data_IF_186008796729
#
_entry.id   IF_186008796729
#
_cell.length_a   1.000
_cell.length_b   1.000
_cell.length_c   1.000
_cell.angle_alpha   90.00
_cell.angle_beta   90.00
_cell.angle_gamma   90.00
#
_symmetry.space_group_name_H-M   'P 1'
#
loop_
_entity.id
_entity.type
_entity.pdbx_description
1 polymer ?
#
# COMPACT_ATOMS: atom_id res chain seq x y z
N UNK A 1 8.05 -13.01 -1.93
CA UNK A 1 7.30 -14.50 -1.75
C UNK A 1 6.04 -14.29 -2.61
N UNK A 2 5.64 -15.81 -3.03
CA UNK A 2 4.88 -15.63 -3.75
C UNK A 2 3.18 -15.44 -3.21
N UNK A 3 2.18 -15.03 -3.98
CA UNK A 3 0.94 -14.23 -2.95
C UNK A 3 0.12 -15.03 -3.36
N UNK A 4 0.12 -15.63 -1.87
CA UNK A 4 -0.95 -17.33 -1.88
C UNK A 4 -2.46 -16.38 -1.37
N UNK A 5 -3.08 -15.75 -2.84
CA UNK A 5 -4.19 -15.49 -2.53
C UNK A 5 -5.51 -15.82 -2.25
N UNK A 6 -5.58 -17.09 -2.55
CA UNK A 6 -6.63 -17.82 -1.46
C UNK A 6 -6.51 -18.06 0.34
N UNK A 7 -5.18 -18.22 1.00
CA UNK A 7 -4.34 -17.93 2.35
C UNK A 7 -5.08 -16.39 2.60
N UNK A 8 -4.52 -15.38 1.69
CA UNK A 8 -4.63 -13.88 1.91
C UNK A 8 -6.03 -13.80 2.03
N UNK A 9 -7.01 -14.19 1.23
CA UNK A 9 -8.34 -14.17 1.07
C UNK A 9 -8.88 -14.34 2.40
N UNK A 10 -8.80 -15.77 2.86
CA UNK A 10 -9.38 -16.06 4.50
C UNK A 10 -8.81 -15.58 5.26
N UNK A 11 -7.56 -14.95 5.49
CA UNK A 11 -6.94 -14.39 6.70
C UNK A 11 -8.04 -13.00 6.77
N UNK A 12 -8.25 -11.96 5.56
CA UNK A 12 -8.65 -10.62 5.14
C UNK A 12 -9.93 -11.00 5.53
N UNK A 13 -10.96 -12.26 5.28
CA UNK A 13 -12.37 -12.20 5.17
C UNK A 13 -12.51 -12.41 6.68
N UNK A 14 -11.82 -13.32 7.48
CA UNK A 14 -11.54 -13.61 8.78
C UNK A 14 -11.47 -12.40 9.47
N UNK A 15 -10.30 -11.58 9.40
CA UNK A 15 -10.45 -9.83 10.36
C UNK A 15 -11.43 -9.59 9.87
N UNK A 16 -12.21 -9.16 8.84
CA UNK A 16 -13.44 -8.39 8.96
C UNK A 16 -14.67 -9.47 9.45
N UNK A 17 -14.59 -10.20 9.51
CA UNK A 17 -15.52 -10.67 10.40
C UNK A 17 -15.55 -10.68 12.12
N UNK A 18 -13.98 -10.36 12.62
CA UNK A 18 -13.72 -10.11 13.49
C UNK A 18 -14.16 -8.55 14.21
N UNK A 19 -13.55 -7.56 13.21
CA UNK A 19 -13.98 -6.37 13.05
C UNK A 19 -15.31 -6.08 13.00
N UNK A 20 -16.41 -6.59 12.51
CA UNK A 20 -17.96 -6.08 12.11
C UNK A 20 -18.60 -6.98 12.88
N UNK A 21 -17.91 -7.84 13.71
CA UNK A 21 -19.13 -8.31 14.92
C UNK A 21 -18.81 -8.70 16.50
N UNK A 22 -17.27 -8.10 16.36
CA UNK A 22 -16.67 -8.60 18.13
C UNK A 22 -17.70 -7.84 19.19
N UNK A 23 -18.28 -6.18 19.17
CA UNK A 23 -19.01 -5.56 19.79
C UNK A 23 -21.04 -5.66 19.66
N UNK A 24 -21.49 -6.65 18.53
CA UNK A 24 -22.66 -7.07 18.75
C UNK A 24 -23.12 -8.14 19.83
N UNK A 25 -24.27 -7.85 20.63
CA UNK A 25 -24.62 -8.78 21.28
C UNK A 25 -25.17 -9.96 20.72
N UNK A 26 -25.93 -10.28 19.35
CA UNK A 26 -25.51 -11.68 18.90
C UNK A 26 -24.57 -11.73 17.51
N UNK A 27 -23.55 -11.99 17.91
CA UNK A 27 -22.28 -12.05 16.67
C UNK A 27 -22.83 -13.15 15.25
N UNK A 28 -23.48 -13.77 15.90
CA UNK A 28 -23.82 -15.15 14.80
C UNK A 28 -25.11 -14.18 13.35
N UNK A 29 -25.68 -13.18 14.03
CA UNK A 29 -26.50 -12.78 13.28
C UNK A 29 -25.31 -11.88 12.26
N UNK A 30 -24.77 -11.26 12.98
CA UNK A 30 -23.77 -10.40 12.66
C UNK A 30 -22.38 -11.16 11.52
N UNK A 31 -22.04 -12.08 11.67
CA UNK A 31 -21.68 -12.95 11.24
C UNK A 31 -22.35 -13.91 9.81
N UNK A 32 -23.44 -14.01 9.73
CA UNK A 32 -24.03 -14.24 8.19
C UNK A 32 -23.94 -13.38 7.17
N UNK A 33 -24.51 -12.18 8.00
CA UNK A 33 -24.52 -10.69 7.24
C UNK A 33 -23.32 -10.40 6.26
N UNK A 34 -22.48 -10.85 7.14
CA UNK A 34 -20.78 -10.68 6.50
C UNK A 34 -20.33 -11.45 5.64
N UNK A 35 -21.12 -12.59 5.67
CA UNK A 35 -20.73 -14.04 4.86
C UNK A 35 -21.71 -13.43 3.33
N UNK A 36 -22.88 -12.97 3.62
CA UNK A 36 -23.10 -12.49 2.24
C UNK A 36 -22.44 -11.56 1.47
N UNK A 37 -22.17 -10.17 2.47
CA UNK A 37 -21.49 -9.11 2.06
C UNK A 37 -19.95 -9.92 1.25
N UNK A 38 -19.52 -10.97 1.53
CA UNK A 38 -18.19 -10.99 1.31
C UNK A 38 -18.07 -11.99 -0.25
N UNK A 39 -19.32 -12.37 -0.25
CA UNK A 39 -20.52 -12.94 -1.57
C UNK A 39 -20.63 -12.07 -2.52
N UNK A 40 -21.29 -10.63 -2.06
CA UNK A 40 -21.57 -9.52 -2.87
C UNK A 40 -20.77 -9.23 -3.42
N UNK A 41 -19.61 -8.54 -2.06
CA UNK A 41 -18.78 -7.37 -2.65
C UNK A 41 -17.39 -8.07 -2.97
N UNK A 42 -17.41 -9.41 -3.14
CA UNK A 42 -15.76 -10.29 -3.08
C UNK A 42 -15.05 -10.27 -1.59
N UNK A 43 -13.58 -10.47 -1.66
CA UNK A 43 -13.01 -10.30 -0.75
C UNK A 43 -12.47 -9.44 0.34
N UNK A 44 -13.14 -8.93 1.51
CA UNK A 44 -11.56 -8.07 2.63
C UNK A 44 -10.50 -7.62 1.80
N UNK A 45 -10.75 -6.22 1.93
CA UNK A 45 -8.81 -6.02 1.76
C UNK A 45 -8.37 -4.82 2.37
N UNK A 46 -6.90 -4.16 2.20
CA UNK A 46 -6.92 -3.30 3.29
C UNK A 46 -6.86 -1.54 2.30
N UNK A 47 -6.53 -1.62 1.46
CA UNK A 47 -6.30 -0.56 0.64
C UNK A 47 -6.45 -0.43 -0.75
N UNK A 48 -7.62 0.30 -1.37
CA UNK A 48 -7.71 0.48 -2.68
C UNK A 48 -6.53 0.44 -3.99
N UNK A 49 -6.07 -0.23 -4.58
CA UNK A 49 -5.93 0.71 -5.62
C UNK A 49 -6.11 1.90 -6.19
N UNK A 50 -5.51 2.69 -6.89
CA UNK A 50 -5.62 4.55 -7.24
C UNK A 50 -6.64 4.38 -8.50
N UNK A 51 -6.28 3.47 -9.12
CA UNK A 51 -7.36 3.54 -10.79
C UNK A 51 -8.61 2.76 -10.03
N UNK A 52 -9.61 1.87 -8.84
CA UNK A 52 -10.60 1.90 -8.45
C UNK A 52 -11.47 2.53 -8.61
N UNK A 53 -12.87 2.44 -9.42
CA UNK A 53 -13.64 3.03 -9.18
C UNK A 53 -14.58 3.78 -7.93
N UNK A 54 -14.04 2.95 -6.77
CA UNK A 54 -14.10 3.69 -5.52
C UNK A 54 -13.45 4.70 -4.78
N UNK A 55 -12.60 4.71 -5.67
CA UNK A 55 -11.37 6.22 -5.44
C UNK A 55 -11.98 7.40 -6.87
N UNK A 56 -11.98 6.91 -7.90
CA UNK A 56 -11.63 7.60 -9.39
C UNK A 56 -13.58 8.00 -9.57
N UNK A 57 -14.28 7.40 -9.21
CA UNK A 57 -15.99 7.81 -9.30
C UNK A 57 -16.37 9.03 -9.17
N UNK A 58 -15.93 8.73 -7.09
CA UNK A 58 -16.08 10.47 -6.85
C UNK A 58 -15.48 11.72 -7.88
N UNK A 59 -16.00 12.67 -7.54
CA UNK A 59 -15.82 14.07 -7.90
C UNK A 59 -14.70 14.22 -7.32
N UNK A 60 -13.53 14.52 -8.11
CA UNK A 60 -11.77 14.94 -7.23
C UNK A 60 -11.20 16.18 -7.69
N UNK A 61 -10.45 16.64 -6.36
CA UNK A 61 -9.63 17.86 -6.76
C UNK A 61 -8.43 17.50 -7.09
N UNK A 62 -7.86 17.15 -8.49
CA UNK A 62 -6.37 17.18 -8.40
C UNK A 62 -5.86 15.43 -8.85
N UNK A 63 -5.36 14.75 -9.07
CA UNK A 63 -4.65 13.41 -9.28
C UNK A 63 -3.91 13.31 -8.46
N UNK A 64 -4.05 13.70 -7.15
CA UNK A 64 -3.48 12.79 -6.64
C UNK A 64 -3.52 11.75 -5.72
N UNK A 65 -2.42 11.11 -4.94
CA UNK A 65 -3.15 9.34 -4.54
C UNK A 65 -3.94 9.97 -3.42
N UNK A 66 -4.84 9.30 -3.19
CA UNK A 66 -6.15 9.15 -2.01
C UNK A 66 -5.50 7.81 -1.45
N UNK A 67 -4.67 8.26 0.09
CA UNK A 67 -4.64 7.16 0.88
C UNK A 67 -5.85 6.31 1.92
N UNK A 68 -6.96 7.26 2.18
CA UNK A 68 -8.11 7.24 2.83
C UNK A 68 -9.21 7.64 2.23
N UNK A 69 -10.31 6.64 2.20
CA UNK A 69 -12.06 6.70 2.17
C UNK A 69 -12.49 8.13 2.94
N UNK A 70 -11.32 8.82 3.65
CA UNK A 70 -12.14 9.86 4.49
C UNK A 70 -11.76 11.44 3.95
N UNK A 71 -10.98 11.21 2.44
CA UNK A 71 -10.04 12.23 1.87
C UNK A 71 -11.13 12.57 0.82
N UNK A 72 -12.45 11.37 0.53
CA UNK A 72 -13.33 11.97 -0.69
C UNK A 72 -14.29 12.16 0.03
N UNK A 73 -15.37 13.41 -0.31
CA UNK A 73 -15.89 14.24 0.20
C UNK A 73 -17.30 13.21 0.04
N UNK A 74 -17.59 12.73 -0.88
CA UNK A 74 -18.83 12.11 -1.41
C UNK A 74 -19.15 10.73 -0.01
N UNK A 75 -18.08 10.58 0.69
CA UNK A 75 -17.66 9.32 1.71
C UNK A 75 -17.89 10.05 2.70
N UNK A 76 -18.17 11.46 3.04
CA UNK A 76 -18.07 12.03 4.06
C UNK A 76 -19.19 11.51 5.12
N UNK A 77 -18.67 11.61 7.00
CA UNK A 77 -19.39 10.42 7.49
C UNK A 77 -19.27 9.04 7.49
N UNK A 78 -18.55 8.27 6.67
CA UNK A 78 -18.29 6.92 7.10
C UNK A 78 -17.54 6.80 8.11
N UNK A 79 -17.54 6.30 9.03
CA UNK A 79 -17.02 5.63 10.39
C UNK A 79 -16.53 3.72 10.64
N UNK A 80 -15.77 3.56 11.12
CA UNK A 80 -15.59 1.88 11.21
C UNK A 80 -15.84 0.89 10.21
N UNK A 81 -15.05 1.52 9.28
CA UNK A 81 -15.43 1.16 7.59
C UNK A 81 -14.19 -0.09 7.79
N UNK A 82 -14.90 -1.27 6.65
CA UNK A 82 -14.30 -2.03 5.94
C UNK A 82 -13.97 -2.36 4.58
N UNK A 83 -13.16 -2.59 4.25
CA UNK A 83 -12.92 -2.11 2.75
C UNK A 83 -13.27 -3.71 1.49
N UNK A 84 -13.80 -4.10 0.93
CA UNK A 84 -14.11 -5.10 0.17
C UNK A 84 -13.78 -4.94 -1.43
N UNK A 85 -13.27 -5.91 -2.41
CA UNK A 85 -13.19 -5.61 -3.74
C UNK A 85 -13.89 -5.03 -4.58
N UNK A 86 -15.02 -4.89 -4.43
CA UNK A 86 -16.27 -4.09 -5.00
C UNK A 86 -16.48 -3.00 -4.31
N UNK A 87 -16.79 -2.94 -2.95
CA UNK A 87 -17.05 -2.17 -2.39
C UNK A 87 -16.77 -2.24 -1.17
N UNK A 88 -17.25 -1.00 0.07
CA UNK A 88 -17.00 -1.34 1.17
C UNK A 88 -18.36 -0.96 2.23
N UNK A 89 -18.02 -1.93 3.30
CA UNK A 89 -19.33 -1.22 4.47
C UNK A 89 -18.83 -0.36 5.38
N UNK A 90 -19.01 0.59 6.08
CA UNK A 90 -19.44 1.85 7.00
C UNK A 90 -20.08 1.46 7.95
N UNK A 91 -20.25 1.84 9.62
CA UNK A 91 -21.23 1.70 10.16
C UNK A 91 -20.79 3.13 11.54
N UNK A 92 -21.46 4.19 10.95
CA UNK A 92 -22.08 5.74 11.81
C UNK A 92 -23.06 5.25 12.83
N UNK A 93 -22.57 6.35 13.43
CA UNK A 93 -23.19 5.71 15.02
C UNK A 93 -24.76 7.54 14.94
N UNK A 94 -25.07 7.11 13.57
CA UNK A 94 -26.26 8.51 13.28
C UNK A 94 -26.76 7.92 12.29
N UNK A 95 -28.54 7.78 12.19
CA UNK A 95 -28.97 7.18 11.04
C UNK A 95 -29.00 8.65 10.26
N UNK A 96 -29.10 9.73 10.57
CA UNK A 96 -28.82 11.30 9.98
C UNK A 96 -27.62 10.72 9.16
N UNK A 97 -26.73 10.70 9.38
CA UNK A 97 -25.52 10.35 8.78
C UNK A 97 -25.24 9.43 7.65
N UNK A 98 -25.59 8.31 8.51
CA UNK A 98 -25.93 7.00 7.44
C UNK A 98 -27.02 7.37 5.80
N UNK A 99 -28.01 7.66 6.15
CA UNK A 99 -28.72 8.11 4.90
C UNK A 99 -28.41 9.08 4.70
N UNK A 100 -27.59 10.76 4.67
CA UNK A 100 -26.85 11.58 4.12
C UNK A 100 -25.76 10.67 2.85
N UNK A 101 -25.11 9.90 3.52
CA UNK A 101 -24.16 8.93 2.94
C UNK A 101 -24.40 8.04 1.52
N UNK A 102 -25.91 7.80 2.22
CA UNK A 102 -26.10 6.84 0.99
C UNK A 102 -26.52 7.69 -0.63
N UNK A 103 -27.90 8.89 0.18
CA UNK A 103 -28.22 9.99 -1.23
C UNK A 103 -26.97 10.47 -1.57
N UNK A 104 -25.84 10.96 -0.75
CA UNK A 104 -24.40 11.80 -1.94
C UNK A 104 -23.52 10.62 -2.56
N UNK A 105 -24.15 8.98 -2.05
CA UNK A 105 -23.35 8.31 -3.05
C UNK A 105 -24.41 7.86 -4.25
N UNK A 106 -25.49 7.71 -4.24
CA UNK A 106 -26.06 7.30 -5.49
C UNK A 106 -26.17 8.21 -6.48
N UNK A 107 -26.17 9.90 -5.57
CA UNK A 107 -25.63 10.43 -6.86
C UNK A 107 -24.51 10.72 -7.82
N UNK A 108 -23.84 9.60 -7.53
CA UNK A 108 -22.20 9.96 -7.87
C UNK A 108 -22.61 8.21 -9.19
N UNK A 109 -22.37 8.58 -10.72
CA UNK A 109 -22.22 7.49 -11.25
C UNK A 109 -21.49 6.49 -11.22
N UNK A 110 -22.02 5.45 -11.41
CA UNK A 110 -21.05 3.88 -11.30
C UNK A 110 -21.20 3.92 -9.74
N UNK A 111 -21.64 4.14 -8.95
CA UNK A 111 -21.68 3.80 -7.40
C UNK A 111 -23.18 3.49 -6.89
N UNK A 112 -23.46 3.08 -6.09
CA UNK A 112 -24.56 2.37 -5.17
C UNK A 112 -24.44 2.58 -3.73
N UNK A 113 -25.57 2.51 -3.24
CA UNK A 113 -25.36 2.68 -1.61
C UNK A 113 -26.64 1.80 -1.29
N UNK A 114 -26.40 1.02 -0.49
CA UNK A 114 -27.99 0.86 0.62
C UNK A 114 -27.52 0.93 1.86
N UNK A 115 -28.82 0.85 3.07
CA UNK A 115 -28.83 0.52 4.08
C UNK A 115 -28.87 -1.06 4.83
N UNK A 116 -27.93 -1.09 5.53
CA UNK A 116 -28.38 -2.91 6.16
C UNK A 116 -29.67 -2.39 7.18
N UNK A 117 -30.26 -3.42 7.83
CA UNK A 117 -31.49 -3.89 8.47
C UNK A 117 -30.80 -3.84 9.87
N UNK A 118 -29.81 -5.18 9.61
CA UNK A 118 -29.09 -5.54 11.08
C UNK A 118 -27.42 -4.45 11.12
N UNK A 119 -27.39 -4.39 12.71
CA UNK A 119 -26.26 -3.91 12.74
C UNK A 119 -24.90 -4.72 12.83
N UNK A 120 -24.30 -3.80 12.28
CA UNK A 120 -22.71 -4.21 12.15
C UNK A 120 -21.78 -3.46 12.96
N UNK A 121 -20.72 -4.07 13.63
CA UNK A 121 -19.74 -3.32 14.32
C UNK A 121 -20.23 -3.15 15.82
N UNK A 122 -21.02 -2.88 16.20
CA UNK A 122 -22.09 -2.39 17.29
C UNK A 122 -23.39 -2.33 17.07
N UNK A 123 -24.11 -2.45 17.96
CA UNK A 123 -25.56 -2.86 17.77
C UNK A 123 -26.23 -1.38 17.88
N UNK A 124 -25.44 -0.22 17.77
CA UNK A 124 -25.90 0.88 17.35
C UNK A 124 -25.88 2.09 16.47
N UNK A 125 -24.98 1.21 15.88
CA UNK A 125 -24.42 1.20 14.16
C UNK A 125 -25.34 1.53 13.24
N UNK A 126 -25.61 2.38 12.16
CA UNK A 126 -26.09 2.10 11.39
C UNK A 126 -25.46 1.68 10.10
N UNK A 127 -25.25 0.78 9.58
CA UNK A 127 -24.25 0.14 8.69
C UNK A 127 -24.66 0.48 7.48
N UNK A 128 -23.95 1.37 6.17
CA UNK A 128 -23.86 1.75 5.34
C UNK A 128 -23.06 0.33 4.17
N UNK A 129 -24.06 0.11 3.03
CA UNK A 129 -22.94 -0.87 2.21
C UNK A 129 -22.77 0.22 0.53
N UNK A 130 -21.29 0.45 0.39
CA UNK A 130 -21.52 0.99 -1.15
C UNK A 130 -20.50 0.29 -1.65
N UNK A 131 -21.21 0.35 -3.07
CA UNK A 131 -20.96 -0.60 -3.96
C UNK A 131 -20.47 -0.22 -5.49
N UNK A 132 -19.10 -0.50 -6.16
CA UNK A 132 -18.89 -0.02 -7.28
C UNK A 132 -19.89 -0.88 -8.31
N UNK A 133 -20.66 -0.57 -9.20
CA UNK A 133 -21.45 -1.13 -10.25
C UNK A 133 -21.11 -2.18 -11.12
N UNK A 134 -20.01 -1.13 -11.54
CA UNK A 134 -19.24 -1.75 -13.04
C UNK A 134 -17.81 -2.67 -12.64
N UNK A 135 -17.67 -2.89 -11.22
CA UNK A 135 -17.34 -4.02 -11.00
C UNK A 135 -16.98 -5.46 -10.99
N UNK A 136 -17.10 -5.72 -12.33
CA UNK A 136 -17.00 -7.35 -12.63
C UNK A 136 -16.10 -8.56 -11.61
N UNK A 137 -16.35 -9.35 -11.24
CA UNK A 137 -15.10 -10.04 -10.65
C UNK A 137 -15.04 -11.39 -11.81
N UNK A 138 -14.04 -11.94 -12.12
CA UNK A 138 -13.18 -13.08 -12.59
C UNK A 138 -13.95 -14.22 -11.43
N UNK A 139 -13.66 -15.33 -12.04
CA UNK A 139 -13.94 -17.20 -11.24
C UNK A 139 -12.73 -16.91 -10.06
N UNK A 140 -11.60 -16.48 -9.83
CA UNK A 140 -10.88 -16.56 -8.95
C UNK A 140 -10.97 -15.24 -7.73
N UNK A 141 -12.09 -14.48 -8.05
CA UNK A 141 -12.36 -13.64 -7.48
C UNK A 141 -11.82 -11.98 -7.28
N UNK A 142 -10.97 -12.06 -8.30
CA UNK A 142 -10.37 -10.77 -9.21
C UNK A 142 -11.05 -10.11 -9.86
N UNK A 143 -10.65 -8.55 -10.05
CA UNK A 143 -12.11 -7.94 -10.65
C UNK A 143 -11.37 -8.15 -12.63
N UNK A 144 -12.44 -8.44 -13.29
CA UNK A 144 -12.73 -8.85 -14.72
C UNK A 144 -10.93 -7.87 -15.09
N UNK A 145 -10.15 -8.49 -16.07
CA UNK A 145 -9.36 -8.15 -16.28
C UNK A 145 -9.15 -6.75 -17.41
N UNK A 146 -9.65 -6.94 -18.34
CA UNK A 146 -10.24 -6.14 -19.27
C UNK A 146 -10.28 -4.33 -18.76
N UNK A 147 -11.08 -4.45 -17.94
CA UNK A 147 -11.49 -3.38 -17.28
C UNK A 147 -10.84 -2.68 -16.41
N UNK A 148 -10.32 -3.63 -15.26
CA UNK A 148 -8.97 -3.11 -14.46
C UNK A 148 -7.51 -2.44 -15.39
N UNK A 149 -7.22 -3.02 -15.85
CA UNK A 149 -6.43 -2.39 -17.21
C UNK A 149 -7.08 -1.45 -17.67
N UNK A 150 -8.14 -1.53 -18.16
CA UNK A 150 -8.73 0.16 -18.76
C UNK A 150 -8.91 1.25 -18.02
N UNK A 151 -9.25 0.81 -16.69
CA UNK A 151 -9.15 2.41 -15.53
C UNK A 151 -7.25 2.10 -15.15
N UNK A 152 -6.49 1.61 -15.31
CA UNK A 152 -5.29 1.80 -14.88
C UNK A 152 -4.31 2.76 -15.96
N UNK A 153 -4.97 2.89 -17.25
CA UNK A 153 -4.33 3.22 -18.34
C UNK A 153 -5.19 4.50 -18.49
N UNK A 154 -6.27 4.39 -18.34
CA UNK A 154 -6.71 5.95 -17.73
C UNK A 154 -6.34 6.69 -16.94
N UNK A 155 -6.35 6.17 -16.09
CA UNK A 155 -5.43 7.08 -14.81
C UNK A 155 -4.26 7.81 -15.32
N UNK A 156 -3.51 6.57 -15.64
CA UNK A 156 -2.23 6.89 -15.62
C UNK A 156 -2.21 7.42 -17.12
N UNK A 157 -2.67 7.52 -18.15
CA UNK A 157 -2.35 8.70 -19.02
C UNK A 157 -3.07 9.85 -19.04
N UNK A 158 -3.50 10.21 -17.54
CA UNK A 158 -4.21 11.61 -17.20
C UNK A 158 -3.34 11.89 -16.26
N UNK A 159 -2.55 11.19 -15.29
CA UNK A 159 -1.36 11.87 -14.32
C UNK A 159 0.12 11.83 -15.13
N UNK A 160 0.05 11.52 -16.35
CA UNK A 160 1.33 11.59 -17.70
C UNK A 160 1.10 13.13 -17.08
N UNK A 161 -0.06 14.49 -17.44
CA UNK A 161 0.28 15.69 -18.10
C UNK A 161 0.59 16.70 -16.76
N UNK A 162 1.29 15.72 -16.06
CA UNK A 162 1.10 16.81 -14.63
C UNK A 162 2.59 15.93 -14.16
N UNK A 163 3.45 14.98 -14.60
CA UNK A 163 3.97 14.11 -13.78
C UNK A 163 5.27 14.80 -14.42
N UNK A 164 6.52 14.84 -13.25
CA UNK A 164 7.80 15.25 -13.46
C UNK A 164 9.25 14.46 -13.16
N UNK A 165 8.49 13.00 -13.26
CA UNK A 165 9.51 12.22 -12.82
C UNK A 165 8.26 10.58 -13.07
N UNK A 166 9.31 9.90 -13.87
CA UNK A 166 8.90 8.02 -14.26
C UNK A 166 9.07 7.45 -12.82
N UNK A 167 7.93 7.10 -12.16
CA UNK A 167 7.68 6.10 -11.22
C UNK A 167 8.31 4.70 -11.44
N UNK A 168 9.39 3.82 -10.22
CA UNK A 168 9.54 2.76 -11.38
C UNK A 168 8.58 1.64 -11.02
N UNK A 169 7.79 0.23 -11.53
CA UNK A 169 7.01 -0.45 -10.79
C UNK A 169 7.54 -0.63 -9.33
N UNK A 170 8.58 -0.72 -8.73
CA UNK A 170 8.71 -1.20 -7.35
C UNK A 170 8.68 0.12 -6.71
N UNK A 171 8.43 1.22 -6.83
CA UNK A 171 8.34 2.09 -6.37
C UNK A 171 6.85 2.78 -5.52
N UNK A 172 5.82 2.00 -6.73
CA UNK A 172 4.10 2.66 -7.07
C UNK A 172 3.22 1.30 -6.73
N UNK A 173 3.62 0.09 -7.45
CA UNK A 173 3.33 -1.33 -7.00
C UNK A 173 2.03 -1.30 -5.79
N UNK A 174 2.21 -0.80 -5.11
CA UNK A 174 0.90 -0.71 -4.11
C UNK A 174 0.17 -0.03 -3.93
N UNK A 175 0.29 0.75 -4.90
CA UNK A 175 -0.49 1.97 -5.32
C UNK A 175 -1.35 1.44 -6.43
N UNK A 176 -0.69 0.32 -7.90
CA UNK A 176 -1.26 0.07 -8.63
C UNK A 176 -2.12 -1.07 -8.36
N UNK A 177 -1.61 -1.96 -7.57
CA UNK A 177 -1.74 -3.26 -6.81
C UNK A 177 -3.33 -3.26 -5.86
N UNK A 178 -2.92 -2.07 -5.17
CA UNK A 178 -4.04 -2.05 -3.46
C UNK A 178 -3.25 -2.70 -2.66
N UNK A 179 -3.99 -3.08 -0.93
CA UNK A 179 -3.26 -3.89 -0.37
C UNK A 179 -4.42 -5.01 -0.03
N UNK A 180 -4.03 -6.53 0.12
CA UNK A 180 -3.01 -6.82 0.44
C UNK A 180 -2.06 -7.43 -1.05
N UNK A 181 -0.96 -7.58 -1.64
CA UNK A 181 -0.67 -7.78 -2.46
C UNK A 181 1.15 -8.16 -2.90
N UNK A 182 1.05 -8.67 -3.74
CA UNK A 182 2.21 -9.90 -4.22
C UNK A 182 3.13 -8.84 -4.66
N UNK A 183 4.13 -9.56 -6.06
CA UNK A 183 5.43 -8.99 -6.54
C UNK A 183 4.30 -7.94 -7.65
N UNK A 184 2.92 -8.86 -8.58
CA UNK A 184 2.85 -8.66 -9.63
C UNK A 184 1.08 -8.86 -9.52
N UNK A 185 0.81 -9.32 -8.02
CA UNK A 185 -0.94 -9.98 -7.71
C UNK A 185 -1.51 -9.13 -6.89
N UNK A 186 -2.63 -9.25 -6.47
CA UNK A 186 -3.51 -8.79 -5.02
C UNK A 186 -4.53 -9.63 -5.13
N UNK A 187 -5.65 -9.07 -4.55
CA UNK A 187 -6.60 -9.47 -4.66
C UNK A 187 -7.63 -8.93 -4.87
N UNK A 188 -7.34 -7.45 -5.88
CA UNK A 188 -7.78 -6.80 -6.56
C UNK A 188 -7.53 -7.65 -8.28
N UNK A 189 -6.44 -8.16 -8.56
CA UNK A 189 -5.98 -8.59 -9.90
C UNK A 189 -4.95 -9.58 -9.59
N UNK A 190 -5.69 -10.52 -10.49
CA UNK A 190 -4.71 -11.69 -10.48
C UNK A 190 -3.22 -11.53 -11.53
N UNK A 191 -2.29 -12.24 -11.37
CA UNK A 191 -1.13 -12.47 -11.77
C UNK A 191 -0.71 -11.88 -13.48
N UNK A 192 -1.76 -12.53 -14.11
CA UNK A 192 -1.86 -12.37 -15.72
C UNK A 192 -2.12 -10.55 -16.13
N UNK A 193 -2.99 -10.18 -15.07
CA UNK A 193 -3.34 -8.73 -15.56
C UNK A 193 -2.10 -7.94 -14.73
N UNK A 194 -1.84 -8.20 -13.78
CA UNK A 194 -0.45 -7.62 -13.17
C UNK A 194 0.61 -7.55 -13.49
N UNK A 195 0.86 -8.29 -14.39
CA UNK A 195 2.13 -8.39 -15.01
C UNK A 195 2.02 -7.18 -16.34
N UNK A 196 0.71 -7.43 -17.41
CA UNK A 196 0.58 -6.54 -17.83
C UNK A 196 0.04 -5.02 -17.54
N UNK A 197 -0.44 -4.45 -16.46
CA UNK A 197 -0.12 -3.13 -15.95
C UNK A 197 1.14 -3.08 -15.44
N UNK A 198 2.47 -3.62 -15.16
CA UNK A 198 4.01 -3.74 -15.07
C UNK A 198 4.23 -3.17 -16.42
N UNK A 199 3.96 -3.71 -17.54
CA UNK A 199 4.67 -3.63 -19.18
C UNK A 199 3.88 -2.51 -19.44
N UNK A 200 2.73 -1.95 -19.39
CA UNK A 200 2.37 -0.78 -19.99
C UNK A 200 2.94 0.16 -18.79
N UNK A 201 3.08 0.51 -17.16
CA UNK A 201 3.54 1.36 -16.80
C UNK A 201 5.35 1.91 -17.14
N UNK A 202 6.08 0.23 -17.48
CA UNK A 202 7.27 0.22 -17.97
C UNK A 202 7.54 0.80 -19.80
N UNK A 203 6.78 0.77 -20.44
CA UNK A 203 6.60 1.14 -21.61
C UNK A 203 5.95 2.82 -21.55
N UNK A 204 5.16 3.03 -20.99
CA UNK A 204 4.81 4.63 -20.82
C UNK A 204 6.19 5.51 -20.08
N UNK A 205 6.88 4.67 -19.21
CA UNK A 205 8.48 5.20 -18.34
C UNK A 205 9.15 5.70 -19.51
N UNK A 206 9.43 4.43 -20.47
CA UNK A 206 10.32 4.23 -21.14
C UNK A 206 10.09 4.72 -22.68
N UNK A 207 8.85 5.82 -23.17
CA UNK A 207 8.57 6.72 -24.30
C UNK A 207 8.94 8.43 -23.23
N UNK A 208 9.27 8.18 -22.08
CA UNK A 208 9.83 9.35 -21.44
C UNK A 208 8.43 10.57 -21.17
N UNK A 209 7.36 9.62 -21.05
CA UNK A 209 5.91 9.99 -21.34
C UNK A 209 5.47 10.85 -19.50
N UNK A 210 6.19 10.30 -18.74
CA UNK A 210 6.15 10.91 -17.18
C UNK A 210 7.66 11.64 -16.93
N UNK A 211 8.49 11.72 -17.82
CA UNK A 211 9.59 12.35 -17.77
C UNK A 211 10.90 11.24 -16.75
N UNK A 212 12.04 12.08 -16.34
CA UNK A 212 13.04 10.89 -15.98
C UNK A 212 12.84 9.97 -15.08
N UNK A 213 13.47 8.97 -15.20
CA UNK A 213 13.22 7.76 -14.44
C UNK A 213 13.80 8.48 -12.99
N UNK A 214 12.68 7.73 -11.86
CA UNK A 214 13.22 8.21 -10.42
C UNK A 214 13.10 6.46 -9.90
N UNK A 215 14.22 6.11 -9.56
CA UNK A 215 14.54 4.73 -8.77
C UNK A 215 14.94 5.00 -7.66
N UNK A 216 13.86 4.34 -6.61
CA UNK A 216 13.95 4.57 -4.77
C UNK A 216 14.01 3.40 -4.40
N UNK A 217 12.97 2.33 -4.59
CA UNK A 217 12.80 0.85 -4.27
C UNK A 217 14.01 -0.13 -4.60
N UNK A 218 14.34 -0.51 -3.46
CA UNK A 218 15.40 -2.34 -3.43
C UNK A 218 14.36 -3.53 -3.65
N UNK A 219 12.91 -3.46 -3.77
CA UNK A 219 12.29 -4.54 -3.00
C UNK A 219 12.07 -5.41 -4.33
N UNK A 220 12.86 -5.22 -5.35
CA UNK A 220 13.02 -6.45 -6.97
C UNK A 220 13.78 -7.21 -6.61
N UNK A 221 15.06 -6.89 -5.59
CA UNK A 221 15.74 -7.28 -4.53
C UNK A 221 15.37 -8.71 -3.79
N UNK A 222 15.66 -9.71 -2.96
CA UNK A 222 15.61 -10.56 -2.03
C UNK A 222 15.98 -9.94 -0.97
N UNK A 223 14.72 -10.29 0.03
CA UNK A 223 15.24 -9.64 1.50
C UNK A 223 16.69 -9.97 1.58
N UNK A 224 17.45 -11.20 2.06
CA UNK A 224 18.49 -11.57 2.43
C UNK A 224 19.91 -10.53 1.25
N UNK A 225 19.32 -10.16 0.43
CA UNK A 225 20.50 -9.37 -0.62
C UNK A 225 19.88 -7.83 0.09
N UNK A 226 19.05 -7.38 0.22
CA UNK A 226 18.39 -6.33 1.05
C UNK A 226 19.03 -6.12 2.71
N UNK A 227 19.33 -6.92 3.26
CA UNK A 227 19.74 -7.25 4.44
C UNK A 227 20.94 -7.04 4.09
N UNK A 228 22.00 -7.67 3.35
CA UNK A 228 23.60 -7.83 3.27
C UNK A 228 23.40 -6.72 2.61
N UNK A 229 22.95 -5.18 1.82
CA UNK A 229 23.51 -4.26 1.44
C UNK A 229 23.33 -3.64 2.66
N UNK A 230 22.33 -3.44 4.07
CA UNK A 230 22.13 -3.26 4.94
C UNK A 230 23.36 -3.30 6.03
N UNK A 231 23.35 -4.51 6.37
CA UNK A 231 24.61 -5.08 7.53
C UNK A 231 26.20 -4.15 6.69
N UNK A 232 26.10 -4.56 5.38
CA UNK A 232 27.91 -4.41 4.88
C UNK A 232 28.16 -2.57 4.90
N UNK A 233 27.28 -1.53 5.18
CA UNK A 233 27.17 -0.24 4.89
C UNK A 233 26.75 0.21 6.67
N UNK A 234 25.93 -0.32 7.42
CA UNK A 234 25.85 -0.16 8.86
C UNK A 234 27.68 -0.97 9.72
N UNK A 235 27.98 -1.67 9.16
CA UNK A 235 28.81 -2.24 9.91
C UNK A 235 30.72 -1.45 9.56
N UNK A 236 30.37 -1.69 8.10
CA UNK A 236 32.02 -0.48 7.90
C UNK A 236 31.50 1.03 8.18
N UNK A 237 30.32 1.52 8.46
CA UNK A 237 30.53 3.34 9.25
C UNK A 237 30.48 3.01 10.38
N UNK A 238 29.90 1.73 11.56
CA UNK A 238 30.63 1.60 12.35
C UNK A 238 32.21 1.24 12.77
N UNK A 239 32.39 0.64 12.03
CA UNK A 239 33.77 0.17 11.90
C UNK A 239 35.08 1.60 11.49
N UNK A 240 34.35 2.48 11.15
CA UNK A 240 35.22 3.42 10.53
C UNK A 240 35.13 4.52 11.69
N UNK A 241 33.89 4.93 12.02
CA UNK A 241 33.44 5.82 13.41
C UNK A 241 34.84 6.05 14.90
N UNK A 242 35.03 7.31 14.87
CA UNK A 242 36.01 8.05 15.82
C UNK A 242 34.99 8.19 17.18
N UNK A 243 33.95 8.00 17.10
CA UNK A 243 33.10 8.03 17.87
C UNK A 243 33.50 9.86 18.49
N UNK A 244 34.16 10.69 17.83
CA UNK A 244 34.44 11.99 18.08
C UNK A 244 32.96 12.74 17.37
N UNK A 245 33.51 11.88 16.21
CA UNK A 245 32.46 13.29 14.99
C UNK A 245 31.12 11.99 14.72
N UNK A 246 29.72 12.84 15.28
CA UNK A 246 28.47 12.02 14.77
C UNK A 246 28.46 12.33 13.40
N UNK A 247 28.88 12.59 12.43
CA UNK A 247 29.13 12.39 10.95
C UNK A 247 30.10 13.17 10.41
N UNK A 248 30.63 11.72 9.51
CA UNK A 248 31.91 11.69 8.97
C UNK A 248 31.57 10.77 7.41
N UNK A 249 32.94 11.13 6.44
CA UNK A 249 32.35 10.15 5.08
C UNK A 249 33.51 9.29 5.46
N UNK A 250 33.51 7.75 4.89
CA UNK A 250 34.29 6.68 4.66
C UNK A 250 33.81 6.68 3.09
N UNK A 251 35.18 5.89 2.70
CA UNK A 251 34.87 5.16 1.01
C UNK A 251 34.84 3.87 1.39
N UNK A 252 34.02 3.19 0.34
CA UNK A 252 33.43 1.96 0.40
C UNK A 252 33.07 1.61 -0.94
N UNK A 253 34.13 0.43 -1.77
CA UNK A 253 33.68 0.02 -2.98
C UNK A 253 33.60 1.22 -4.73
N UNK A 254 34.24 1.69 -4.18
CA UNK A 254 34.31 3.50 -5.04
C UNK A 254 33.48 4.36 -4.91
N UNK A 255 32.67 4.24 -3.96
CA UNK A 255 31.55 5.42 -3.61
C UNK A 255 31.97 6.08 -1.88
N UNK A 256 31.56 7.61 -2.02
CA UNK A 256 31.72 8.09 -0.75
C UNK A 256 30.37 7.95 -0.45
N UNK A 257 30.59 7.41 1.18
CA UNK A 257 29.74 7.43 1.63
C UNK A 257 29.77 7.90 3.04
N UNK A 258 28.78 8.66 2.97
CA UNK A 258 28.41 9.99 4.14
C UNK A 258 27.38 8.83 4.81
N UNK A 259 28.16 8.69 6.32
CA UNK A 259 27.77 7.94 7.49
C UNK A 259 27.05 9.66 8.89
N UNK A 260 25.78 8.69 9.40
CA UNK A 260 25.99 9.63 10.68
C UNK A 260 25.55 8.43 11.65
N UNK A 261 26.39 8.66 13.03
CA UNK A 261 25.53 7.90 13.94
C UNK A 261 25.94 8.64 15.00
N UNK A 262 25.32 7.95 16.32
CA UNK A 262 24.97 8.62 17.49
C UNK A 262 24.30 7.11 18.56
N UNK A 263 25.34 7.40 19.41
CA UNK A 263 24.74 6.31 20.80
C UNK A 263 23.33 6.56 21.52
N UNK A 264 22.62 5.85 21.19
CA UNK A 264 21.46 6.37 21.68
C UNK A 264 20.64 6.70 23.01
N UNK A 265 21.41 6.25 24.07
CA UNK A 265 21.49 6.15 25.11
C UNK A 265 22.68 6.59 25.83
N UNK A 266 23.78 6.99 25.35
CA UNK A 266 25.08 7.66 26.07
C UNK A 266 25.72 6.36 26.54
N UNK A 267 25.44 4.87 26.57
CA UNK A 267 25.42 3.77 27.08
C UNK A 267 26.07 2.63 26.28
N UNK A 268 26.41 2.90 24.98
CA UNK A 268 27.24 2.19 24.26
C UNK A 268 26.36 0.94 23.85
N UNK A 269 25.26 0.64 24.50
CA UNK A 269 24.53 -0.45 24.29
C UNK A 269 23.78 -0.50 22.56
N UNK A 270 23.11 0.59 22.34
CA UNK A 270 22.82 0.98 20.74
C UNK A 270 23.26 2.02 20.25
N UNK A 271 23.83 1.97 18.75
CA UNK A 271 24.14 2.78 17.86
C UNK A 271 22.98 2.88 17.08
N UNK A 272 22.72 4.17 17.28
CA UNK A 272 21.61 4.69 15.80
C UNK A 272 22.61 4.86 14.25
N UNK A 273 22.63 4.04 13.00
CA UNK A 273 23.11 4.63 11.89
C UNK A 273 22.28 4.97 11.16
N UNK A 274 23.18 5.76 9.95
CA UNK A 274 22.81 5.82 8.59
C UNK A 274 23.33 6.29 8.35
N UNK A 275 23.56 5.67 6.87
CA UNK A 275 24.30 5.67 5.81
C UNK A 275 23.64 6.42 4.27
N UNK A 276 24.07 7.32 3.84
CA UNK A 276 23.70 8.02 2.67
C UNK A 276 25.25 7.73 1.44
N UNK A 277 24.50 8.02 0.12
CA UNK A 277 25.19 8.05 -1.24
C UNK A 277 24.53 9.03 -1.96
N UNK A 278 25.09 9.88 -2.78
CA UNK A 278 24.67 10.65 -3.58
C UNK A 278 23.38 11.77 -2.80
N UNK A 279 22.73 12.19 -3.85
CA UNK A 279 21.59 12.30 -2.75
C UNK A 279 20.53 11.64 -2.97
N UNK A 280 20.38 10.94 -1.68
CA UNK A 280 19.83 9.56 -1.78
C UNK A 280 19.71 8.53 -2.61
N UNK A 281 20.59 8.69 -3.50
CA UNK A 281 20.76 7.54 -4.73
C UNK A 281 20.74 5.84 -3.65
N UNK A 282 21.22 5.97 -3.02
CA UNK A 282 21.07 4.72 -1.61
C UNK A 282 21.58 4.88 -0.63
N UNK A 283 20.22 5.24 0.43
CA UNK A 283 20.07 4.79 1.91
C UNK A 283 19.74 4.18 2.58
N UNK A 284 20.45 3.69 3.46
CA UNK A 284 20.15 2.99 4.64
C UNK A 284 20.29 3.52 6.32
N UNK A 285 19.59 3.46 6.90
CA UNK A 285 18.77 3.49 8.29
C UNK A 285 18.86 2.44 8.98
N UNK A 286 19.29 2.08 10.53
CA UNK A 286 18.99 1.00 11.72
C UNK A 286 19.91 1.05 12.49
N UNK A 287 19.78 0.24 13.78
CA UNK A 287 20.60 0.30 14.84
C UNK A 287 21.86 -0.72 14.65
N UNK A 288 22.95 -0.40 15.62
CA UNK A 288 23.80 -1.60 15.72
C UNK A 288 24.18 -1.68 17.16
N UNK A 289 23.80 -2.67 17.68
CA UNK A 289 23.94 -3.79 19.03
C UNK A 289 25.86 -4.16 19.23
N UNK A 290 26.50 -3.64 19.67
CA UNK A 290 27.95 -3.64 20.15
C UNK A 290 27.95 -5.32 20.79
N UNK A 291 27.34 -5.56 21.99
CA UNK A 291 27.48 -6.70 22.84
C UNK A 291 26.81 -7.83 22.21
N UNK A 292 26.26 -7.82 21.03
CA UNK A 292 26.00 -9.36 20.62
C UNK A 292 26.00 -9.11 19.02
N UNK A 293 27.42 -8.18 18.56
CA UNK A 293 27.34 -7.92 17.05
C UNK A 293 26.16 -7.80 16.41
N UNK A 294 25.08 -7.32 16.52
CA UNK A 294 24.27 -7.61 15.49
C UNK A 294 23.30 -6.23 15.26
N UNK A 295 22.73 -6.26 14.02
CA UNK A 295 21.93 -5.27 13.34
C UNK A 295 20.67 -4.90 12.81
N UNK A 296 20.06 -4.31 13.47
CA UNK A 296 18.47 -4.35 13.03
C UNK A 296 18.40 -2.49 12.01
N UNK A 297 17.28 -2.94 11.16
CA UNK A 297 17.31 -1.87 10.16
C UNK A 297 16.31 -2.00 9.60
N UNK A 298 15.86 -0.96 9.02
CA UNK A 298 14.73 -0.47 7.80
C UNK A 298 15.14 -1.25 6.74
N UNK A 299 14.31 -1.42 5.64
CA UNK A 299 14.03 -1.79 4.38
C UNK A 299 15.11 -0.28 3.52
N UNK A 300 16.32 -0.68 2.62
CA UNK A 300 17.43 0.17 2.17
C UNK A 300 16.43 0.46 1.01
N UNK A 301 16.74 1.72 0.84
CA UNK A 301 16.44 2.45 -0.76
C UNK A 301 17.12 2.88 -1.45
N UNK A 302 16.89 3.25 -2.90
CA UNK A 302 18.14 3.38 -3.71
C UNK A 302 17.95 3.00 -4.98
N UNK A 303 18.80 3.32 -6.40
CA UNK A 303 19.45 2.80 -7.34
C UNK A 303 19.54 1.64 -7.15
N UNK A 304 19.24 0.44 -7.98
CA UNK A 304 19.70 -0.62 -8.01
C UNK A 304 21.36 -1.27 -8.47
N UNK A 305 21.50 -0.37 -9.30
CA UNK A 305 22.76 -0.73 -9.58
C UNK A 305 23.93 -0.36 -8.23
N UNK A 306 23.42 0.72 -7.85
CA UNK A 306 24.25 1.62 -7.00
C UNK A 306 24.24 0.51 -5.29
N UNK A 307 23.56 -0.39 -5.11
CA UNK A 307 22.73 -1.19 -4.20
C UNK A 307 23.60 -2.74 -4.67
N UNK A 308 23.88 -2.92 -5.84
CA UNK A 308 24.11 -3.96 -6.06
C UNK A 308 25.82 -4.30 -5.78
N UNK A 309 26.57 -2.84 -5.59
CA UNK A 309 27.78 -2.87 -5.16
C UNK A 309 28.03 -3.16 -3.97
N UNK A 310 26.68 -3.09 -3.13
CA UNK A 310 27.54 -3.42 -1.60
C UNK A 310 27.11 -4.86 -1.11
N UNK A 311 26.70 -5.84 -2.26
CA UNK A 311 26.32 -7.27 -1.91
C UNK A 311 27.28 -8.07 -1.65
#
# INVERSE_FOLDING_TARGET
MEFRAPTVAAQQNAGAFDYLTKNLKDPEVGRRRVEELIEELGNAVDVYPDWHPILTAPPRHGSGHIGSLSQIATYAGADHTTQFVRGFVTCPYSEERANRLVEAVQSVTGLDAYRLEQPLYADNAHPVVVVADNVELEADGTIRSRDALAWFVQLSAAEATVAQVAETWWNIRSLILGCPHGSRSSLFVNQHTGVHMRKILEAMNASGMFGPIRESSLEMLSQKKRDTISNTLIRTAVSNWDRESTSFNFELRGETCKASLSDTWNDNHEISVRVEIGRFDLYVTGFYYPDDDRVTHVDPRGKRVLAEKFL
#
